data_IF_503183452964
#
_entry.id   IF_503183452964
#
_cell.length_a   1.000
_cell.length_b   1.000
_cell.length_c   1.000
_cell.angle_alpha   90.00
_cell.angle_beta   90.00
_cell.angle_gamma   90.00
#
_symmetry.space_group_name_H-M   'P 1'
#
loop_
_entity.id
_entity.type
_entity.pdbx_description
1 polymer ?
#
# COMPACT_ATOMS: atom_id res chain seq x y z
N UNK A 1 -14.69 -6.24 -13.08
CA UNK A 1 -13.24 -7.12 -12.84
C UNK A 1 -12.60 -6.08 -11.93
N UNK A 2 -12.05 -6.86 -10.79
CA UNK A 2 -10.96 -6.46 -9.85
C UNK A 2 -9.97 -6.77 -10.27
N UNK A 3 -8.66 -6.07 -10.69
CA UNK A 3 -7.71 -6.97 -11.32
C UNK A 3 -6.72 -6.67 -10.19
N UNK A 4 -6.19 -7.59 -9.31
CA UNK A 4 -5.06 -7.82 -8.36
C UNK A 4 -3.71 -8.98 -8.56
N UNK A 5 -3.98 -8.80 -9.95
CA UNK A 5 -3.22 -10.32 -10.44
C UNK A 5 -1.71 -9.32 -10.26
N UNK A 6 -0.57 -9.90 -9.61
CA UNK A 6 1.10 -8.92 -9.97
C UNK A 6 1.82 -9.90 -9.61
N UNK A 7 3.02 -9.58 -9.96
CA UNK A 7 4.21 -10.11 -9.29
C UNK A 7 4.65 -8.53 -8.46
N UNK A 8 5.22 -9.16 -6.99
CA UNK A 8 4.53 -7.78 -5.77
C UNK A 8 6.36 -7.83 -5.73
N UNK A 9 7.50 -8.42 -5.89
CA UNK A 9 8.50 -8.30 -5.38
C UNK A 9 9.91 -7.28 -6.15
N UNK A 10 10.25 -6.62 -5.28
CA UNK A 10 11.36 -5.78 -5.76
C UNK A 10 12.11 -6.91 -6.22
N UNK A 11 12.84 -7.18 -5.30
CA UNK A 11 14.29 -8.06 -5.62
C UNK A 11 13.91 -9.28 -7.07
N UNK A 12 12.77 -9.83 -6.88
CA UNK A 12 12.60 -10.85 -8.19
C UNK A 12 12.16 -9.98 -9.36
N UNK A 13 12.03 -8.70 -9.26
CA UNK A 13 12.04 -7.62 -10.29
C UNK A 13 12.85 -7.45 -10.72
N UNK A 14 14.07 -7.03 -10.08
CA UNK A 14 15.32 -7.30 -10.55
C UNK A 14 16.31 -7.93 -11.39
N UNK A 15 16.02 -9.42 -10.43
CA UNK A 15 16.61 -10.68 -11.01
C UNK A 15 15.94 -10.78 -12.50
N UNK A 16 14.36 -11.12 -12.34
CA UNK A 16 13.58 -11.30 -13.82
C UNK A 16 12.86 -10.22 -13.97
N UNK A 17 13.41 -9.23 -15.20
CA UNK A 17 12.57 -7.56 -15.32
C UNK A 17 11.59 -8.07 -16.63
N UNK A 18 12.20 -9.09 -17.24
CA UNK A 18 10.71 -9.32 -18.35
C UNK A 18 9.94 -9.97 -18.11
N UNK A 19 9.88 -10.79 -16.94
CA UNK A 19 9.10 -11.73 -16.94
C UNK A 19 8.13 -10.82 -15.48
N UNK A 20 8.57 -9.42 -14.90
CA UNK A 20 8.23 -8.80 -14.15
C UNK A 20 6.68 -8.02 -15.01
N UNK A 21 7.71 -7.50 -16.13
CA UNK A 21 6.70 -6.47 -16.46
C UNK A 21 5.90 -7.34 -17.54
N UNK A 22 6.55 -8.11 -17.82
CA UNK A 22 5.15 -9.10 -18.45
C UNK A 22 4.26 -9.39 -17.64
N UNK A 23 4.50 -9.78 -16.72
CA UNK A 23 3.10 -10.28 -15.43
C UNK A 23 2.50 -8.93 -15.24
N UNK A 24 3.45 -7.59 -14.71
CA UNK A 24 2.34 -6.15 -14.38
C UNK A 24 1.98 -5.75 -15.47
N UNK A 25 2.74 -5.16 -16.34
CA UNK A 25 2.17 -4.42 -17.49
C UNK A 25 1.09 -5.03 -19.01
N UNK A 26 1.92 -6.23 -19.33
CA UNK A 26 1.25 -6.72 -20.41
C UNK A 26 -0.04 -7.49 -20.06
N UNK A 27 0.22 -8.08 -19.12
CA UNK A 27 -0.93 -8.83 -18.14
C UNK A 27 -2.15 -8.18 -18.41
N UNK A 28 -1.86 -7.01 -17.34
CA UNK A 28 -2.74 -5.67 -17.23
C UNK A 28 -3.39 -5.47 -18.63
N UNK A 29 -2.86 -4.85 -19.80
CA UNK A 29 -3.05 -4.73 -21.02
C UNK A 29 -3.68 -5.83 -21.76
N UNK A 30 -3.53 -6.55 -21.72
CA UNK A 30 -3.92 -7.87 -22.58
C UNK A 30 -5.91 -8.25 -21.25
N UNK A 31 -5.75 -7.97 -19.93
CA UNK A 31 -7.08 -8.15 -19.41
C UNK A 31 -7.69 -6.58 -19.92
N UNK A 32 -7.25 -5.15 -20.36
CA UNK A 32 -7.77 -3.77 -20.34
C UNK A 32 -8.50 -4.39 -21.92
N UNK A 33 -7.41 -5.25 -22.70
CA UNK A 33 -8.09 -5.30 -24.02
C UNK A 33 -9.20 -6.31 -24.13
N UNK A 34 -9.46 -7.13 -23.83
CA UNK A 34 -10.21 -8.61 -23.11
C UNK A 34 -11.71 -7.91 -22.58
N UNK A 35 -11.40 -6.59 -21.95
CA UNK A 35 -12.89 -6.05 -21.54
C UNK A 35 -13.19 -4.99 -22.23
N UNK A 36 -12.32 -4.03 -23.04
CA UNK A 36 -12.44 -3.48 -24.14
C UNK A 36 -13.18 -4.02 -25.15
N UNK A 37 -13.02 -5.20 -25.29
CA UNK A 37 -13.39 -6.00 -26.85
C UNK A 37 -14.67 -6.71 -26.16
N UNK A 38 -15.06 -7.13 -25.40
CA UNK A 38 -16.27 -8.13 -25.07
C UNK A 38 -17.02 -7.80 -24.13
N UNK A 39 -16.54 -6.87 -22.97
CA UNK A 39 -17.74 -6.66 -22.14
C UNK A 39 -17.17 -4.81 -21.68
N UNK A 40 -17.45 -3.78 -22.72
CA UNK A 40 -17.05 -2.06 -22.18
C UNK A 40 -17.22 -2.06 -21.23
N UNK A 41 -18.55 -2.32 -20.84
CA UNK A 41 -19.45 -1.59 -20.10
C UNK A 41 -19.23 -2.42 -18.60
N UNK A 42 -17.98 -2.92 -18.26
CA UNK A 42 -17.79 -3.21 -16.80
C UNK A 42 -16.86 -2.63 -16.24
N UNK A 43 -17.04 -2.25 -15.08
CA UNK A 43 -16.15 -1.70 -14.25
C UNK A 43 -14.87 -2.56 -13.94
N UNK A 44 -13.92 -1.84 -13.93
CA UNK A 44 -12.53 -2.54 -13.87
C UNK A 44 -11.73 -1.27 -12.93
N UNK A 45 -11.26 -2.07 -12.38
CA UNK A 45 -10.57 -1.40 -10.50
C UNK A 45 -9.43 -2.57 -10.61
N UNK A 46 -8.26 -1.38 -10.36
CA UNK A 46 -7.03 -1.58 -10.52
C UNK A 46 -6.44 -1.91 -9.31
N UNK A 47 -5.29 -2.50 -8.76
CA UNK A 47 -4.45 -2.89 -8.01
C UNK A 47 -3.36 -2.19 -8.24
N UNK A 48 -3.32 -0.77 -8.13
CA UNK A 48 -2.21 -0.04 -7.96
C UNK A 48 -0.97 0.07 -6.53
N UNK A 49 -0.12 0.58 -6.68
CA UNK A 49 0.74 0.67 -5.81
C UNK A 49 1.24 2.11 -5.53
N UNK A 50 1.59 2.46 -4.03
CA UNK A 50 2.38 3.79 -3.88
C UNK A 50 3.86 3.69 -4.57
N UNK A 51 4.25 2.57 -4.82
CA UNK A 51 5.91 2.22 -5.91
C UNK A 51 5.82 2.97 -7.04
N UNK A 52 4.47 3.71 -7.49
CA UNK A 52 4.60 4.08 -8.60
C UNK A 52 5.02 5.65 -8.92
N UNK A 53 5.38 6.21 -7.24
CA UNK A 53 5.94 7.66 -7.08
C UNK A 53 7.61 7.63 -7.03
N UNK A 54 7.78 6.17 -6.52
CA UNK A 54 9.11 6.04 -6.95
C UNK A 54 9.80 6.54 -5.61
N UNK A 55 11.30 6.87 -5.52
CA UNK A 55 11.92 7.39 -4.17
C UNK A 55 11.67 9.16 -3.92
N UNK A 56 10.26 9.68 -4.71
CA UNK A 56 10.05 10.85 -4.45
C UNK A 56 9.70 11.20 -2.73
N UNK A 57 8.65 10.27 -2.30
CA UNK A 57 8.92 10.74 -0.89
C UNK A 57 9.44 10.93 -0.04
N UNK A 58 11.04 10.29 -0.26
CA UNK A 58 12.16 10.02 0.90
C UNK A 58 12.70 11.44 0.63
N UNK A 59 12.03 12.77 -0.56
CA UNK A 59 13.17 14.05 -0.64
C UNK A 59 12.37 14.98 0.49
N UNK A 60 11.30 14.15 0.87
CA UNK A 60 10.44 15.32 2.01
C UNK A 60 11.24 15.76 3.25
N UNK A 61 11.24 16.63 3.40
CA UNK A 61 11.76 17.32 4.41
C UNK A 61 11.22 16.87 5.96
N UNK A 62 12.21 15.30 6.29
CA UNK A 62 11.22 15.30 7.38
C UNK A 62 12.12 15.19 8.93
N UNK A 63 11.41 15.58 9.59
CA UNK A 63 12.03 15.80 11.00
C UNK A 63 11.98 14.18 11.97
N UNK A 64 13.07 14.34 12.08
CA UNK A 64 13.07 12.73 13.55
C UNK A 64 12.64 13.24 14.54
N UNK A 65 11.50 12.54 14.75
CA UNK A 65 10.90 12.50 16.84
C UNK A 65 11.27 11.14 16.76
N UNK A 66 10.93 11.01 18.62
CA UNK A 66 11.17 9.84 19.33
C UNK A 66 10.68 8.67 18.74
N UNK A 67 9.67 8.48 18.38
CA UNK A 67 9.38 7.32 17.68
C UNK A 67 9.46 7.32 16.55
N UNK A 68 8.93 8.25 15.70
CA UNK A 68 8.84 8.43 14.39
C UNK A 68 9.55 9.17 13.11
N UNK A 69 10.12 9.06 11.69
CA UNK A 69 9.88 10.48 11.30
C UNK A 69 8.55 11.02 10.96
N UNK A 70 8.40 12.08 10.74
CA UNK A 70 7.23 13.34 10.96
C UNK A 70 7.42 14.33 9.95
N UNK A 71 6.35 15.18 9.51
CA UNK A 71 6.52 16.50 8.40
C UNK A 71 5.98 17.20 9.40
N UNK A 72 6.37 18.32 9.05
CA UNK A 72 5.99 19.61 9.90
C UNK A 72 4.83 19.85 9.55
N UNK A 73 4.25 20.00 10.50
CA UNK A 73 2.20 20.26 10.53
C UNK A 73 1.89 21.41 9.16
N UNK A 74 2.51 22.59 8.86
CA UNK A 74 2.10 23.15 7.98
C UNK A 74 2.77 22.94 6.37
N UNK A 75 3.51 21.49 6.24
CA UNK A 75 4.15 21.29 5.06
C UNK A 75 2.61 20.70 4.18
N UNK A 76 2.64 21.35 2.73
CA UNK A 76 1.50 20.49 2.28
C UNK A 76 1.11 19.46 1.98
N UNK A 77 2.03 17.83 2.56
CA UNK A 77 1.90 16.95 2.70
C UNK A 77 1.80 16.58 4.29
N UNK A 78 1.29 17.26 5.06
CA UNK A 78 1.34 16.71 6.17
C UNK A 78 -0.33 15.74 6.82
N UNK A 79 -1.09 16.03 5.72
CA UNK A 79 -2.15 15.05 6.15
C UNK A 79 -2.11 13.95 4.96
N UNK A 80 -1.36 13.54 4.48
CA UNK A 80 -0.72 12.21 3.50
C UNK A 80 -0.22 12.63 2.10
N UNK A 81 0.16 12.14 1.69
CA UNK A 81 0.57 12.24 -0.03
C UNK A 81 -0.46 12.16 -0.81
N UNK A 82 -0.65 12.80 -1.59
CA UNK A 82 -2.04 12.73 -2.61
C UNK A 82 -1.77 12.89 -4.24
N UNK A 83 -2.61 12.45 -5.19
CA UNK A 83 -2.13 11.94 -6.21
C UNK A 83 -1.24 13.20 -7.06
N UNK A 84 -0.97 13.68 -7.00
CA UNK A 84 -0.54 15.39 -7.59
C UNK A 84 1.01 15.18 -7.16
N UNK A 85 1.59 14.28 -6.12
CA UNK A 85 2.82 14.18 -5.95
C UNK A 85 3.51 13.54 -7.70
N UNK A 86 4.67 14.36 -7.90
CA UNK A 86 5.06 13.48 -9.05
C UNK A 86 5.58 12.53 -8.98
N UNK A 87 5.53 11.33 -10.38
CA UNK A 87 5.83 10.35 -10.70
C UNK A 87 7.36 10.09 -11.44
N UNK A 88 8.04 11.57 -11.90
CA UNK A 88 8.69 12.16 -12.94
C UNK A 88 9.69 12.01 -12.00
N UNK A 89 11.07 11.93 -12.54
CA UNK A 89 12.28 12.35 -12.37
C UNK A 89 13.17 11.61 -10.39
N UNK A 90 12.57 10.84 -10.65
CA UNK A 90 12.44 9.94 -9.40
C UNK A 90 12.74 8.17 -9.88
N UNK A 91 13.95 7.61 -8.97
CA UNK A 91 14.64 6.71 -8.82
C UNK A 91 13.17 5.28 -8.57
N UNK A 92 12.75 4.86 -9.76
CA UNK A 92 11.84 3.72 -9.60
C UNK A 92 12.46 2.56 -9.20
N UNK A 93 12.41 1.60 -8.62
CA UNK A 93 12.24 -0.29 -8.68
C UNK A 93 11.77 -0.50 -10.07
N UNK A 94 12.04 -1.75 -10.84
CA UNK A 94 11.92 -2.14 -12.07
C UNK A 94 10.48 -2.66 -11.49
N UNK A 95 9.70 -2.86 -10.36
CA UNK A 95 8.38 -3.28 -9.82
C UNK A 95 7.63 -2.48 -9.82
N UNK A 96 8.50 -0.81 -9.35
CA UNK A 96 7.65 0.06 -9.55
C UNK A 96 7.12 0.45 -10.94
N UNK A 97 8.45 0.19 -12.05
CA UNK A 97 8.25 0.60 -13.06
C UNK A 97 6.66 0.40 -13.98
N UNK A 98 7.35 -1.53 -13.85
CA UNK A 98 5.83 -2.21 -14.38
C UNK A 98 4.37 -1.91 -13.54
N UNK A 99 4.32 -1.63 -12.67
CA UNK A 99 3.31 -1.37 -12.12
C UNK A 99 2.83 0.22 -12.56
N UNK A 100 3.78 1.34 -12.44
CA UNK A 100 3.40 2.92 -13.04
C UNK A 100 2.63 2.52 -14.70
N UNK A 101 3.37 1.32 -15.77
CA UNK A 101 3.02 1.19 -17.25
C UNK A 101 1.73 0.95 -16.92
N UNK A 102 1.45 0.20 -16.21
CA UNK A 102 0.07 -0.49 -15.61
C UNK A 102 -0.84 0.52 -15.27
N UNK A 103 -0.74 1.26 -14.58
CA UNK A 103 -1.41 2.17 -13.61
C UNK A 103 -1.62 3.47 -14.84
N UNK A 104 -1.08 3.42 -15.46
CA UNK A 104 -0.69 4.65 -16.81
C UNK A 104 -2.24 4.85 -17.99
N UNK A 105 -2.41 3.31 -18.34
CA UNK A 105 -2.71 2.53 -18.91
C UNK A 105 -4.31 1.89 -18.56
N UNK A 106 -4.54 1.99 -17.54
CA UNK A 106 -5.37 1.77 -17.22
C UNK A 106 -6.43 3.41 -16.84
N UNK A 107 -5.30 4.21 -16.42
CA UNK A 107 -5.94 5.44 -16.81
C UNK A 107 -6.29 6.01 -18.07
N UNK A 108 -5.59 5.62 -18.97
CA UNK A 108 -5.47 6.18 -20.53
C UNK A 108 -6.99 5.05 -21.09
N UNK A 109 -7.23 3.83 -20.85
CA UNK A 109 -8.19 3.21 -21.06
C UNK A 109 -9.64 3.92 -21.11
N UNK A 110 -9.72 4.70 -19.55
CA UNK A 110 -10.90 5.14 -19.09
C UNK A 110 -10.73 6.28 -19.88
N UNK A 111 -9.94 7.32 -20.01
CA UNK A 111 -9.97 8.56 -20.86
C UNK A 111 -10.02 8.38 -21.91
N UNK A 112 -9.19 7.63 -22.77
CA UNK A 112 -9.69 7.33 -24.28
C UNK A 112 -10.54 6.81 -25.09
N UNK A 113 -11.06 5.42 -23.98
CA UNK A 113 -11.73 4.82 -24.92
C UNK A 113 -13.22 4.67 -23.97
N UNK A 114 -13.47 5.37 -22.73
CA UNK A 114 -14.88 5.94 -22.18
C UNK A 114 -14.65 5.05 -21.29
N UNK A 115 -14.08 3.83 -20.66
CA UNK A 115 -14.89 2.66 -20.27
C UNK A 115 -14.01 3.09 -18.73
N UNK A 116 -14.97 2.15 -18.06
CA UNK A 116 -15.46 2.60 -16.49
C UNK A 116 -14.05 1.94 -15.31
N UNK A 117 -12.65 2.67 -15.60
CA UNK A 117 -11.43 2.60 -15.06
C UNK A 117 -11.19 3.11 -13.39
N UNK A 118 -10.85 1.98 -12.33
CA UNK A 118 -10.58 2.89 -11.73
C UNK A 118 -8.77 2.61 -10.96
N UNK A 119 -8.18 3.49 -10.63
CA UNK A 119 -6.28 2.86 -10.12
C UNK A 119 -6.51 3.14 -8.68
N UNK A 120 -6.21 2.42 -7.45
CA UNK A 120 -6.11 2.33 -6.57
C UNK A 120 -4.35 2.36 -6.34
N UNK A 121 -3.82 3.26 -5.96
CA UNK A 121 -2.93 3.04 -5.27
C UNK A 121 -2.39 2.69 -4.30
N UNK A 122 -2.16 1.27 -3.74
CA UNK A 122 -2.10 1.04 -2.46
C UNK A 122 -0.81 1.35 -1.95
N UNK A 123 -0.87 1.81 -0.38
CA UNK A 123 0.09 1.68 1.01
C UNK A 123 0.14 0.63 1.19
N UNK A 124 0.11 0.26 2.74
CA UNK A 124 -0.11 -1.40 3.02
C UNK A 124 -1.31 -1.51 3.21
N UNK A 125 -1.90 -2.58 2.77
CA UNK A 125 -3.17 -3.26 2.82
C UNK A 125 -2.68 -4.32 3.38
N UNK A 126 -3.42 -4.97 4.36
CA UNK A 126 -3.49 -5.51 5.17
C UNK A 126 -4.75 -6.35 5.98
N UNK A 127 -4.93 -7.11 6.83
CA UNK A 127 -6.15 -7.62 7.35
C UNK A 127 -5.66 -9.15 8.14
N UNK A 128 -6.61 -9.77 8.70
CA UNK A 128 -6.23 -10.96 9.61
C UNK A 128 -5.71 -12.25 8.58
N UNK A 129 -6.15 -11.94 7.78
CA UNK A 129 -6.15 -13.03 6.37
C UNK A 129 -4.56 -13.07 5.76
N UNK A 130 -4.17 -12.17 5.57
CA UNK A 130 -2.81 -11.71 5.14
C UNK A 130 -1.57 -12.23 5.39
N UNK A 131 -1.07 -13.25 4.64
CA UNK A 131 -0.30 -14.22 5.16
C UNK A 131 1.42 -13.48 5.12
N UNK A 132 1.75 -12.85 6.11
CA UNK A 132 2.84 -11.86 6.05
C UNK A 132 3.92 -12.66 6.15
N UNK A 133 5.23 -12.33 5.42
CA UNK A 133 6.22 -13.02 5.38
C UNK A 133 7.64 -11.79 5.76
N UNK A 134 8.76 -12.02 6.11
CA UNK A 134 10.10 -11.19 6.56
C UNK A 134 10.09 -10.03 4.98
N UNK A 135 9.79 -10.50 3.98
CA UNK A 135 9.88 -9.52 2.56
C UNK A 135 8.56 -8.88 2.30
N UNK A 136 7.63 -9.16 3.01
CA UNK A 136 6.30 -8.77 2.61
C UNK A 136 5.04 -8.86 3.35
N UNK A 137 4.16 -7.53 3.71
CA UNK A 137 3.65 -7.92 4.61
C UNK A 137 3.59 -7.39 6.10
N UNK A 138 4.41 -6.03 6.38
CA UNK A 138 5.51 -5.83 7.16
C UNK A 138 4.77 -6.29 8.88
N UNK A 139 3.23 -5.83 8.90
CA UNK A 139 2.10 -5.72 10.00
C UNK A 139 1.74 -7.39 10.49
N UNK A 140 1.56 -8.12 9.69
CA UNK A 140 1.04 -9.34 9.78
C UNK A 140 2.41 -10.40 9.97
N UNK A 141 3.43 -10.02 9.53
CA UNK A 141 4.77 -10.93 9.54
C UNK A 141 5.17 -10.10 11.35
N UNK A 142 5.67 -8.97 11.33
CA UNK A 142 5.21 -8.68 12.86
C UNK A 142 4.93 -8.71 14.40
N UNK A 143 2.99 -9.15 13.29
CA UNK A 143 2.13 -9.69 14.70
C UNK A 143 2.65 -11.28 15.04
N UNK A 144 2.65 -12.41 13.95
CA UNK A 144 3.41 -13.64 13.59
C UNK A 144 4.60 -13.46 14.58
N UNK A 145 5.15 -12.92 14.44
CA UNK A 145 6.75 -12.81 15.32
C UNK A 145 6.27 -12.59 16.87
N UNK A 146 5.50 -11.67 16.69
CA UNK A 146 4.92 -11.59 18.70
C UNK A 146 4.13 -12.72 19.28
N UNK A 147 3.60 -13.67 18.41
CA UNK A 147 2.90 -14.34 18.98
C UNK A 147 3.58 -15.31 18.87
N UNK A 148 4.73 -16.09 17.83
CA UNK A 148 5.29 -17.22 17.98
C UNK A 148 6.58 -17.30 19.32
N UNK A 149 7.81 -15.61 19.14
CA UNK A 149 8.61 -15.65 19.43
C UNK A 149 9.64 -15.43 18.79
N UNK A 150 9.18 -15.62 17.47
CA UNK A 150 10.35 -15.54 16.61
C UNK A 150 10.83 -13.92 16.29
N UNK A 151 12.16 -14.02 15.86
CA UNK A 151 12.91 -13.01 15.84
C UNK A 151 12.48 -12.10 14.42
N UNK A 152 12.22 -10.53 14.95
CA UNK A 152 12.07 -9.90 13.80
C UNK A 152 13.38 -8.94 13.47
N UNK A 153 13.73 -8.46 12.26
CA UNK A 153 14.30 -8.15 12.13
C UNK A 153 14.05 -6.20 11.26
N UNK A 154 14.28 -5.40 11.84
CA UNK A 154 14.26 -4.03 11.84
C UNK A 154 15.68 -3.88 10.71
N UNK A 155 14.77 -2.65 9.85
CA UNK A 155 16.44 -2.98 8.60
C UNK A 155 15.81 -0.94 8.37
N UNK A 156 17.18 -0.13 8.64
CA UNK A 156 17.19 1.16 8.58
C UNK A 156 16.71 2.24 9.44
N UNK A 157 16.87 3.24 9.50
CA UNK A 157 16.06 3.98 9.81
C UNK A 157 15.69 4.34 11.14
N UNK A 158 16.59 3.46 12.27
CA UNK A 158 16.40 3.76 13.20
C UNK A 158 14.68 2.43 13.72
N UNK A 159 13.96 2.42 13.05
CA UNK A 159 12.64 1.96 13.15
C UNK A 159 11.90 2.82 13.01
N UNK A 160 11.98 4.26 12.42
CA UNK A 160 11.29 5.40 12.71
C UNK A 160 10.42 5.50 11.57
N UNK A 161 11.04 4.96 10.63
CA UNK A 161 10.21 4.79 8.93
C UNK A 161 8.56 4.33 9.76
N UNK A 162 7.94 5.24 8.75
CA UNK A 162 6.15 5.40 8.82
C UNK A 162 5.43 4.64 7.86
N UNK A 163 4.30 4.27 7.88
CA UNK A 163 3.33 3.26 6.92
C UNK A 163 2.48 3.83 7.00
N UNK A 164 1.46 3.87 6.75
CA UNK A 164 -0.18 4.35 6.39
C UNK A 164 -0.84 2.24 6.44
N UNK A 165 -1.35 2.14 7.16
CA UNK A 165 -2.14 0.50 6.80
C UNK A 165 -3.58 0.71 6.51
N UNK A 166 -4.53 0.15 5.70
CA UNK A 166 -5.56 -0.04 5.52
C UNK A 166 -6.00 -1.51 5.96
N UNK A 167 -7.17 -1.55 6.52
CA UNK A 167 -7.99 -2.37 6.58
C UNK A 167 -8.56 -3.22 5.35
N UNK A 168 -8.32 -4.37 5.42
CA UNK A 168 -8.52 -5.36 3.64
C UNK A 168 -10.20 -4.96 3.35
N UNK A 169 -11.02 -4.59 4.64
CA UNK A 169 -12.07 -4.34 4.27
C UNK A 169 -12.57 -3.05 4.20
N UNK A 170 -12.12 -2.03 4.55
CA UNK A 170 -11.85 -0.59 4.30
C UNK A 170 -11.76 -0.91 2.51
N UNK A 171 -10.45 -1.64 2.15
CA UNK A 171 -10.25 -1.03 1.21
C UNK A 171 -11.26 -1.58 -0.16
N UNK A 172 -11.82 -3.12 0.48
CA UNK A 172 -12.99 -4.22 -0.22
C UNK A 172 -14.25 -2.70 -0.67
N UNK A 173 -14.37 -2.16 0.29
CA UNK A 173 -15.60 -0.96 0.64
C UNK A 173 -14.99 0.21 -0.29
N UNK A 174 -13.57 0.56 -0.32
CA UNK A 174 -13.77 1.42 -1.33
C UNK A 174 -14.05 1.15 -2.80
N UNK A 175 -13.28 -0.35 -3.39
CA UNK A 175 -14.16 -0.66 -4.85
C UNK A 175 -15.25 -1.14 -4.93
N UNK A 176 -16.10 -1.47 -3.77
CA UNK A 176 -17.77 -1.39 -3.58
C UNK A 176 -17.77 -0.01 -3.95
N UNK A 177 -17.90 1.31 -3.36
CA UNK A 177 -18.42 2.80 -3.85
C UNK A 177 -17.86 2.75 -4.94
N UNK A 178 -17.11 2.59 -5.57
CA UNK A 178 -16.27 2.81 -6.75
C UNK A 178 -17.33 1.82 -8.02
N UNK A 179 -17.42 0.68 -8.08
CA UNK A 179 -18.43 -0.24 -8.20
C UNK A 179 -19.57 0.32 -8.66
N UNK A 180 -20.27 0.85 -7.63
CA UNK A 180 -21.94 1.73 -7.68
C UNK A 180 -21.64 2.53 -8.21
N UNK A 181 -20.63 3.84 -8.43
CA UNK A 181 -20.75 4.99 -8.79
C UNK A 181 -19.35 5.21 -9.60
N UNK A 182 -18.67 4.69 -11.21
CA UNK A 182 -17.27 4.32 -11.64
C UNK A 182 -17.70 5.48 -11.80
N UNK A 183 -16.34 6.18 -12.54
CA UNK A 183 -15.87 6.90 -13.34
C UNK A 183 -14.96 6.63 -13.86
N UNK A 184 -14.34 7.06 -14.86
CA UNK A 184 -13.67 6.93 -16.12
C UNK A 184 -11.82 7.46 -15.93
N UNK A 185 -11.16 6.64 -15.82
CA UNK A 185 -9.85 6.62 -15.61
C UNK A 185 -9.35 7.50 -14.33
N UNK A 186 -10.16 7.42 -13.64
CA UNK A 186 -9.86 8.29 -11.84
C UNK A 186 -8.80 6.99 -11.68
N UNK A 187 -7.83 7.71 -10.59
CA UNK A 187 -6.64 7.70 -9.85
C UNK A 187 -7.23 8.13 -8.13
N UNK A 188 -7.01 7.06 -7.29
CA UNK A 188 -6.91 7.55 -6.48
C UNK A 188 -6.06 6.58 -5.38
N UNK A 189 -5.24 7.56 -3.88
CA UNK A 189 -4.39 7.04 -3.46
C UNK A 189 -5.12 5.80 -1.94
N UNK A 190 -5.19 4.72 -1.52
CA UNK A 190 -5.62 4.11 -1.10
C UNK A 190 -4.77 3.49 0.30
N UNK A 191 -5.17 3.95 1.55
CA UNK A 191 -4.21 3.67 2.62
C UNK A 191 -5.12 4.12 3.91
N UNK A 192 -4.30 3.50 5.22
CA UNK A 192 -5.03 4.60 6.14
C UNK A 192 -5.20 5.91 6.71
N UNK A 193 -4.27 6.37 5.47
CA UNK A 193 -4.20 7.79 6.08
C UNK A 193 -4.02 8.04 7.55
N UNK A 194 -4.24 9.27 8.18
CA UNK A 194 -3.56 9.82 9.31
C UNK A 194 -5.02 9.44 10.39
N UNK A 195 -5.71 8.52 9.61
CA UNK A 195 -6.46 7.31 11.01
C UNK A 195 -5.76 6.15 11.08
N UNK A 196 -4.66 5.17 10.35
CA UNK A 196 -4.67 4.56 10.84
C UNK A 196 -2.92 3.85 9.84
N UNK A 197 -2.24 4.67 10.63
CA UNK A 197 -0.18 4.55 10.80
C UNK A 197 0.18 4.41 11.80
N UNK A 198 1.47 3.71 11.78
CA UNK A 198 2.51 3.76 12.68
C UNK A 198 3.88 4.43 11.88
N UNK A 199 4.86 4.20 12.91
CA UNK A 199 6.22 3.77 12.81
C UNK A 199 6.57 2.35 13.26
N UNK A 200 7.52 1.93 12.76
CA UNK A 200 7.89 0.52 12.95
C UNK A 200 8.08 -0.01 14.95
N UNK A 201 8.92 1.20 14.96
CA UNK A 201 8.73 1.38 16.50
C UNK A 201 7.35 1.12 17.56
N UNK A 202 6.34 2.06 16.97
CA UNK A 202 5.29 1.95 17.32
C UNK A 202 4.27 1.25 17.14
N UNK A 203 4.65 -0.27 15.84
CA UNK A 203 3.79 -1.05 15.59
C UNK A 203 4.54 -2.12 16.30
N UNK A 204 5.67 -2.22 16.86
CA UNK A 204 6.36 -3.39 18.10
C UNK A 204 5.72 -3.17 19.62
N UNK A 205 5.67 -1.95 19.50
CA UNK A 205 4.89 -1.69 21.18
C UNK A 205 3.41 -2.05 21.13
N UNK A 206 2.64 -1.63 19.93
CA UNK A 206 1.44 -2.20 20.06
C UNK A 206 1.43 -3.75 19.63
N UNK A 207 2.03 -4.25 18.75
CA UNK A 207 2.44 -5.58 19.20
C UNK A 207 2.35 -6.68 20.40
N UNK A 208 3.73 -6.08 21.17
CA UNK A 208 3.74 -6.36 22.15
C UNK A 208 2.92 -6.13 23.21
N UNK A 209 2.26 -5.21 23.56
CA UNK A 209 0.58 -5.34 24.05
C UNK A 209 -0.42 -6.08 24.00
N UNK A 210 -1.11 -6.29 22.47
CA UNK A 210 -1.43 -6.83 22.70
C UNK A 210 -1.16 -8.46 22.60
N UNK A 211 -0.30 -8.98 22.19
CA UNK A 211 0.33 -10.64 22.31
C UNK A 211 0.65 -10.12 23.96
N UNK A 212 0.73 -9.72 24.56
CA UNK A 212 1.17 -9.68 26.33
C UNK A 212 2.47 -10.09 26.67
N UNK A 213 3.13 -9.72 26.05
CA UNK A 213 4.67 -10.26 25.73
C UNK A 213 5.41 -9.85 24.57
N UNK A 214 6.78 -9.81 25.38
CA UNK A 214 7.96 -8.79 24.48
C UNK A 214 9.00 -9.68 23.60
N UNK A 215 8.62 -8.77 22.55
CA UNK A 215 9.37 -9.48 20.99
C UNK A 215 10.99 -9.67 21.00
N UNK A 216 11.26 -10.46 20.06
CA UNK A 216 13.08 -10.30 19.75
C UNK A 216 13.16 -9.43 18.83
N UNK A 217 14.00 -8.85 18.92
CA UNK A 217 14.14 -7.65 17.92
C UNK A 217 15.45 -7.68 17.47
N UNK A 218 16.32 -7.49 16.35
CA UNK A 218 17.53 -7.13 15.65
C UNK A 218 17.41 -5.93 15.00
N UNK A 219 18.52 -4.76 15.28
CA UNK A 219 18.43 -3.89 14.07
C UNK A 219 19.47 -3.81 13.53
N UNK A 220 19.16 -3.78 12.08
CA UNK A 220 20.50 -3.49 11.37
C UNK A 220 20.47 -1.87 10.52
N UNK A 221 21.46 -1.47 10.57
CA UNK A 221 22.03 -0.23 10.00
C UNK A 221 21.54 -0.19 8.57
N UNK A 222 21.33 -1.14 7.80
CA UNK A 222 21.28 -0.63 6.42
C UNK A 222 19.87 -0.65 6.19
N UNK A 223 19.18 0.13 5.05
CA UNK A 223 17.72 0.17 4.78
C UNK A 223 17.31 -0.73 3.81
N UNK A 224 16.21 -1.45 3.73
CA UNK A 224 15.77 -1.96 2.36
C UNK A 224 15.59 -1.01 0.85
N UNK A 225 16.12 -1.63 -0.03
CA UNK A 225 16.17 -1.01 -1.68
C UNK A 225 15.00 -0.72 -1.96
N UNK A 226 14.53 0.84 -1.85
CA UNK A 226 13.07 1.06 -2.63
C UNK A 226 11.63 0.97 -1.56
N UNK A 227 12.61 1.37 -0.07
CA UNK A 227 11.79 1.73 1.22
C UNK A 227 11.46 3.19 0.98
N UNK A 228 10.27 3.66 1.81
CA UNK A 228 9.91 5.03 1.82
C UNK A 228 10.27 5.24 3.12
N UNK A 229 11.04 6.16 3.21
CA UNK A 229 11.06 6.83 4.85
C UNK A 229 10.14 7.03 5.59
N UNK A 230 8.83 8.11 4.75
CA UNK A 230 7.80 8.29 5.16
C UNK A 230 6.55 7.98 4.04
N UNK A 231 5.53 7.13 4.53
CA UNK A 231 4.20 7.29 3.34
C UNK A 231 2.99 7.45 4.36
N UNK A 232 2.32 8.18 4.18
CA UNK A 232 0.49 8.45 4.89
C UNK A 232 -0.02 8.90 3.18
N UNK A 233 -1.20 8.20 2.81
CA UNK A 233 -2.23 8.80 2.12
C UNK A 233 -2.73 9.16 2.23
N UNK A 234 -2.95 10.48 1.36
CA UNK A 234 -4.14 11.40 1.93
C UNK A 234 -5.15 10.69 0.40
N UNK A 235 -6.45 9.93 1.13
CA UNK A 235 -7.48 9.59 0.20
C UNK A 235 -8.85 10.81 0.06
N UNK A 236 -8.48 12.29 0.29
CA UNK A 236 -8.99 13.29 0.49
C UNK A 236 -10.05 13.48 -1.18
N UNK A 237 -9.44 12.96 -1.68
CA UNK A 237 -9.84 12.85 -3.33
C UNK A 237 -10.82 11.80 -3.49
N UNK A 238 -10.40 10.74 -2.49
CA UNK A 238 -11.66 9.45 -2.65
C UNK A 238 -12.72 9.72 -2.03
N UNK A 239 -12.73 10.67 -0.88
CA UNK A 239 -14.05 10.80 -0.09
C UNK A 239 -14.80 12.01 -0.41
N UNK A 240 -14.41 12.76 -1.10
CA UNK A 240 -14.82 13.90 -2.17
C UNK A 240 -16.14 13.18 -3.06
N UNK A 241 -15.34 12.19 -3.63
CA UNK A 241 -16.15 11.62 -4.58
C UNK A 241 -16.71 10.45 -4.17
N UNK A 242 -16.49 10.17 -2.79
CA UNK A 242 -17.18 9.17 -2.14
C UNK A 242 -18.11 9.21 -0.74
N UNK A 243 -18.56 10.24 -0.62
CA UNK A 243 -18.71 10.82 0.68
C UNK A 243 -19.35 9.66 1.97
N UNK A 244 -20.13 8.91 1.18
CA UNK A 244 -20.55 7.75 1.91
C UNK A 244 -19.44 6.83 2.83
N UNK A 245 -18.53 6.89 2.08
CA UNK A 245 -16.95 5.68 2.36
C UNK A 245 -16.60 6.55 3.84
N UNK A 246 -16.21 5.48 4.76
CA UNK A 246 -15.61 5.43 5.80
C UNK A 246 -14.62 4.77 6.52
N UNK A 247 -13.19 4.93 7.12
CA UNK A 247 -12.82 3.58 7.71
C UNK A 247 -13.49 2.87 9.28
N UNK A 248 -13.70 2.12 8.83
CA UNK A 248 -14.18 0.88 10.02
C UNK A 248 -13.14 0.52 11.17
N UNK A 249 -11.70 0.72 10.88
CA UNK A 249 -10.93 -0.39 11.19
C UNK A 249 -9.67 0.44 11.59
N UNK A 250 -9.29 0.73 12.93
CA UNK A 250 -8.26 1.41 13.38
C UNK A 250 -6.94 0.23 13.36
N UNK A 251 -5.75 1.08 13.20
CA UNK A 251 -4.57 0.27 13.18
C UNK A 251 -4.52 -1.12 14.25
N UNK A 252 -5.27 -0.65 15.81
CA UNK A 252 -5.03 -1.49 16.37
C UNK A 252 -6.71 -2.76 16.27
N UNK A 253 -7.18 -2.55 16.12
CA UNK A 253 -8.40 -2.90 15.61
C UNK A 253 -7.72 -4.42 14.33
N UNK A 254 -7.23 -3.80 13.74
CA UNK A 254 -6.39 -4.52 12.57
C UNK A 254 -5.59 -5.46 13.27
N UNK A 255 -4.80 -5.07 14.29
CA UNK A 255 -3.65 -5.73 14.72
C UNK A 255 -4.33 -6.90 16.07
N UNK A 256 -5.44 -6.95 16.65
CA UNK A 256 -6.10 -7.59 17.33
C UNK A 256 -6.78 -8.63 16.73
N UNK A 257 -7.00 -8.33 15.29
CA UNK A 257 -8.25 -9.55 14.17
C UNK A 257 -6.80 -10.48 13.64
N UNK A 258 -5.56 -9.52 13.70
CA UNK A 258 -4.27 -10.47 13.24
C UNK A 258 -4.25 -11.70 14.52
N UNK A 259 -3.97 -10.74 15.34
CA UNK A 259 -3.56 -11.90 16.76
C UNK A 259 -4.48 -12.97 16.53
N UNK A 260 -5.98 -12.60 16.52
CA UNK A 260 -7.02 -13.46 17.16
C UNK A 260 -6.94 -14.60 15.99
N UNK A 261 -6.71 -14.11 14.79
CA UNK A 261 -6.56 -15.11 13.62
C UNK A 261 -5.35 -16.34 13.70
N UNK A 262 -4.09 -15.78 14.14
CA UNK A 262 -3.32 -16.37 14.66
C UNK A 262 -2.83 -17.09 15.74
N UNK A 263 -3.79 -16.68 16.84
CA UNK A 263 -3.83 -17.75 17.76
C UNK A 263 -5.05 -18.80 18.08
N UNK A 264 -6.27 -18.64 17.23
CA UNK A 264 -6.91 -19.92 16.90
C UNK A 264 -6.76 -21.00 15.98
N UNK A 265 -5.80 -20.66 14.95
CA UNK A 265 -5.30 -21.46 14.05
C UNK A 265 -4.68 -22.50 14.98
N UNK A 266 -4.48 -22.83 15.98
CA UNK A 266 -3.57 -23.58 16.68
C UNK A 266 -4.40 -24.44 17.65
#
# INVERSE_FOLDING_TARGET
IIHTAAQPSHDWAAKEPKTDFTINANGTLTLLEATRLHCPEAVFIFTSTNKVYGDTPNNLPLVELNTRYELHADHKFYYGIDETMSIDQSKHSLFGVSKLSADLMVQEYGRYFGMNTGVFRGGCLTGPNHAGTQMHGFLSYLMKCAVSGQKYEINGYKGKQVRDNIHSYDLVNMFHHFYQNPRQGEVYNAGGGRHSNCSMNEAIELCQEIAGKSMNVEYFETPRIGDHIWWISNISKFREHYPEWCYHYTLKDTLRQMHKSLTIKK
#
